data_IF_463992594883
#
_entry.id   IF_463992594883
#
_cell.length_a   1.000
_cell.length_b   1.000
_cell.length_c   1.000
_cell.angle_alpha   90.00
_cell.angle_beta   90.00
_cell.angle_gamma   90.00
#
_symmetry.space_group_name_H-M   'P 1'
#
loop_
_entity.id
_entity.type
_entity.pdbx_description
1 polymer ?
#
# COMPACT_ATOMS: atom_id res chain seq x y z
N UNK A 1 -43.48 13.94 14.26
CA UNK A 1 -42.49 14.90 15.32
C UNK A 1 -41.78 14.12 15.54
N UNK A 2 -40.30 14.95 14.96
CA UNK A 2 -39.13 14.23 15.43
C UNK A 2 -38.86 15.09 16.56
N UNK A 3 -38.72 14.13 17.87
CA UNK A 3 -38.12 14.86 18.97
C UNK A 3 -36.60 14.56 18.89
N UNK A 4 -35.97 15.45 18.94
CA UNK A 4 -34.21 15.43 18.80
C UNK A 4 -34.04 15.63 20.20
N UNK A 5 -33.45 14.37 20.62
CA UNK A 5 -33.15 14.18 22.44
C UNK A 5 -31.38 14.12 22.14
N UNK A 6 -30.83 15.25 23.02
CA UNK A 6 -28.97 15.26 22.95
C UNK A 6 -28.77 13.96 23.83
N UNK A 7 -27.68 12.87 23.36
CA UNK A 7 -27.32 11.80 24.12
C UNK A 7 -25.89 12.49 23.74
N UNK A 8 -24.96 12.02 25.14
CA UNK A 8 -23.57 11.62 25.10
C UNK A 8 -23.44 10.34 25.04
N UNK A 9 -22.18 10.35 24.00
CA UNK A 9 -21.36 8.63 23.81
C UNK A 9 -20.37 9.09 24.37
N UNK A 10 -20.21 7.91 25.01
CA UNK A 10 -18.97 7.60 25.64
C UNK A 10 -17.56 7.12 24.01
N UNK A 11 -16.88 7.95 24.26
CA UNK A 11 -15.75 7.23 23.17
C UNK A 11 -14.45 7.71 23.66
N UNK A 12 -13.99 6.51 23.58
CA UNK A 12 -12.19 6.74 23.76
C UNK A 12 -11.46 7.03 22.61
N UNK A 13 -10.45 8.18 22.52
CA UNK A 13 -9.57 8.75 21.95
C UNK A 13 -8.44 8.31 22.05
N UNK A 14 -7.73 7.81 21.32
CA UNK A 14 -6.06 7.08 21.48
C UNK A 14 -5.55 8.15 20.05
N UNK A 15 -4.31 8.51 20.30
CA UNK A 15 -3.34 9.39 19.53
C UNK A 15 -2.52 8.84 19.43
N UNK A 16 -1.70 7.75 18.26
CA UNK A 16 0.07 7.63 17.92
C UNK A 16 0.89 8.81 17.42
N UNK A 17 2.12 9.13 17.97
CA UNK A 17 2.81 10.22 17.29
C UNK A 17 4.14 9.59 16.82
N UNK A 18 4.26 9.42 15.30
CA UNK A 18 5.26 8.60 14.83
C UNK A 18 5.91 9.75 13.86
N UNK A 19 7.31 10.19 14.26
CA UNK A 19 8.19 11.51 13.63
C UNK A 19 7.20 12.51 13.27
N UNK A 20 6.85 12.95 11.96
CA UNK A 20 6.46 14.29 12.10
C UNK A 20 4.39 13.89 11.28
N UNK A 21 4.12 12.86 11.74
CA UNK A 21 2.34 12.43 11.82
C UNK A 21 2.09 11.67 12.59
N UNK A 22 0.92 11.90 12.92
CA UNK A 22 -0.55 11.31 14.18
C UNK A 22 -0.91 10.34 13.15
N UNK A 23 -1.25 9.29 13.93
CA UNK A 23 -2.54 8.30 13.91
C UNK A 23 -3.65 7.94 15.10
N UNK A 24 -4.62 7.88 14.45
CA UNK A 24 -5.95 7.90 15.36
C UNK A 24 -6.35 6.59 15.44
N UNK A 25 -6.64 6.43 16.65
CA UNK A 25 -7.83 4.99 16.83
C UNK A 25 -8.67 6.37 18.00
N UNK A 26 -10.47 5.36 17.87
CA UNK A 26 -11.53 5.46 18.21
C UNK A 26 -12.07 4.51 18.50
N UNK A 27 -12.37 4.48 20.01
CA UNK A 27 -13.27 3.35 20.38
C UNK A 27 -14.50 3.78 20.72
N UNK A 28 -15.86 3.34 20.35
CA UNK A 28 -17.19 3.14 20.96
C UNK A 28 -17.16 2.59 22.04
N UNK A 29 -17.39 3.73 23.62
CA UNK A 29 -17.24 2.79 24.58
C UNK A 29 -18.73 2.33 25.15
N UNK A 30 -19.87 2.26 23.87
CA UNK A 30 -21.01 1.54 24.35
C UNK A 30 -20.93 -0.03 23.56
N UNK A 31 -20.33 -0.07 22.63
CA UNK A 31 -20.12 -0.92 21.38
C UNK A 31 -19.17 -1.73 22.00
N UNK A 32 -17.89 -1.00 22.06
CA UNK A 32 -16.65 -1.55 22.00
C UNK A 32 -15.88 -1.70 20.68
N UNK A 33 -16.86 -1.47 19.70
CA UNK A 33 -15.96 -0.97 18.17
C UNK A 33 -15.06 -0.22 17.85
N UNK A 34 -14.19 -1.02 17.68
CA UNK A 34 -12.68 0.19 17.09
C UNK A 34 -12.49 0.33 15.78
N UNK A 35 -12.19 1.55 15.56
CA UNK A 35 -12.15 2.36 14.36
C UNK A 35 -10.86 3.02 14.17
N UNK A 36 -9.98 2.21 13.55
CA UNK A 36 -8.16 3.00 13.34
C UNK A 36 -8.01 2.84 12.41
N UNK A 37 -6.73 3.31 11.71
CA UNK A 37 -5.97 3.13 10.38
C UNK A 37 -4.37 3.50 11.27
N UNK A 38 -3.89 1.83 10.46
CA UNK A 38 -2.79 1.34 11.61
C UNK A 38 -1.61 1.58 10.38
N UNK A 39 -0.58 2.78 10.53
CA UNK A 39 0.34 2.89 9.32
C UNK A 39 1.13 1.54 9.42
N UNK A 40 1.48 0.86 8.10
CA UNK A 40 2.84 -0.23 8.05
C UNK A 40 4.14 0.02 8.52
N UNK A 41 4.53 -0.11 9.11
CA UNK A 41 6.01 -0.46 9.69
C UNK A 41 6.96 -1.27 8.18
N UNK A 42 7.53 -0.60 7.89
CA UNK A 42 8.18 -0.85 6.53
C UNK A 42 8.93 -2.06 6.63
N UNK A 43 10.06 -2.38 7.75
CA UNK A 43 10.82 -2.66 8.14
C UNK A 43 10.48 -3.92 8.99
N UNK A 44 9.48 -3.85 9.52
CA UNK A 44 8.70 -5.20 10.27
C UNK A 44 8.04 -6.08 8.62
N UNK A 45 7.37 -5.19 7.91
CA UNK A 45 6.86 -6.09 6.62
C UNK A 45 7.96 -6.51 5.63
N UNK A 46 9.22 -6.13 5.42
CA UNK A 46 9.67 -6.64 4.32
C UNK A 46 10.19 -8.08 5.39
N UNK A 47 10.71 -7.73 7.15
CA UNK A 47 11.26 -8.83 7.54
C UNK A 47 10.23 -9.98 7.40
N UNK A 48 8.93 -9.77 7.37
CA UNK A 48 7.93 -11.08 7.85
C UNK A 48 7.69 -11.57 6.52
N UNK A 49 7.61 -10.64 5.38
CA UNK A 49 7.55 -11.29 4.00
C UNK A 49 8.82 -12.41 3.52
N UNK A 50 10.00 -12.06 4.20
CA UNK A 50 11.28 -12.42 3.94
C UNK A 50 11.29 -14.10 4.93
N UNK A 51 10.59 -13.72 6.01
CA UNK A 51 10.87 -15.21 6.48
C UNK A 51 9.23 -15.79 6.25
N UNK A 52 8.77 -15.61 5.20
CA UNK A 52 7.59 -16.40 4.45
C UNK A 52 8.09 -16.96 3.31
N UNK A 53 8.38 -15.78 2.84
CA UNK A 53 8.99 -16.05 0.74
C UNK A 53 10.16 -16.84 1.06
N UNK A 54 11.24 -16.97 1.78
CA UNK A 54 12.26 -18.30 1.50
C UNK A 54 11.84 -19.11 1.82
N UNK A 55 11.11 -20.11 2.84
CA UNK A 55 10.85 -21.19 3.21
C UNK A 55 9.95 -21.58 1.70
N UNK A 56 8.80 -20.58 1.42
CA UNK A 56 8.18 -21.26 -0.03
C UNK A 56 9.28 -21.33 -1.07
N UNK A 57 9.98 -20.46 -1.23
CA UNK A 57 11.17 -20.49 -2.32
C UNK A 57 11.62 -21.95 -2.54
N UNK A 58 12.07 -21.98 -1.15
CA UNK A 58 12.71 -23.44 -1.14
C UNK A 58 12.19 -24.67 -0.96
N UNK A 59 10.66 -24.45 -0.57
CA UNK A 59 10.06 -25.90 -1.01
C UNK A 59 9.60 -25.82 -2.51
N UNK A 60 9.17 -24.77 -3.53
CA UNK A 60 9.33 -24.68 -5.04
C UNK A 60 10.42 -24.91 -5.39
N UNK A 61 11.30 -24.75 -5.35
CA UNK A 61 12.40 -25.60 -5.69
C UNK A 61 12.81 -26.85 -5.60
N UNK A 62 12.33 -27.54 -4.53
CA UNK A 62 12.35 -28.73 -4.25
C UNK A 62 11.94 -29.48 -5.33
N UNK A 63 10.29 -29.18 -5.47
CA UNK A 63 9.31 -29.57 -6.07
C UNK A 63 8.95 -29.56 -7.23
N UNK A 64 9.53 -28.50 -8.06
CA UNK A 64 9.07 -27.86 -9.01
C UNK A 64 10.32 -26.87 -9.92
N UNK A 65 10.50 -27.84 -11.13
CA UNK A 65 11.61 -27.50 -11.65
C UNK A 65 10.87 -26.69 -12.88
N UNK A 66 11.06 -25.10 -12.76
CA UNK A 66 10.57 -23.94 -13.27
C UNK A 66 11.43 -23.53 -14.40
N UNK A 67 10.92 -24.02 -15.85
CA UNK A 67 11.77 -23.57 -16.88
C UNK A 67 12.19 -21.92 -17.18
N UNK A 68 13.04 -21.71 -17.26
CA UNK A 68 13.28 -20.25 -17.53
C UNK A 68 11.72 -19.70 -18.55
N UNK A 69 11.57 -20.02 -19.44
CA UNK A 69 10.51 -19.08 -20.05
C UNK A 69 9.17 -19.34 -19.71
N UNK A 70 8.94 -19.61 -18.57
CA UNK A 70 7.98 -19.27 -17.31
C UNK A 70 8.08 -18.22 -16.42
N UNK A 71 8.87 -17.72 -16.09
CA UNK A 71 9.65 -17.00 -15.07
C UNK A 71 9.11 -15.66 -15.21
N UNK A 72 8.83 -15.20 -16.30
CA UNK A 72 8.02 -14.01 -16.97
C UNK A 72 6.27 -14.10 -16.28
N UNK A 73 5.90 -14.84 -16.75
CA UNK A 73 4.66 -15.65 -16.35
C UNK A 73 4.17 -15.15 -15.21
N UNK A 74 4.74 -15.54 -14.08
CA UNK A 74 5.23 -15.94 -12.50
C UNK A 74 5.35 -14.17 -12.23
N UNK A 75 6.42 -13.41 -12.39
CA UNK A 75 6.67 -12.12 -12.21
C UNK A 75 5.69 -11.35 -13.03
N UNK A 76 4.91 -11.53 -13.82
CA UNK A 76 3.88 -10.91 -14.44
C UNK A 76 2.37 -10.92 -13.53
N UNK A 77 2.18 -12.31 -13.04
CA UNK A 77 1.12 -12.26 -12.48
C UNK A 77 1.57 -11.64 -11.10
N UNK A 78 2.16 -12.27 -10.44
CA UNK A 78 2.50 -11.41 -9.06
C UNK A 78 2.37 -9.83 -9.02
N UNK A 79 3.44 -9.06 -10.13
CA UNK A 79 3.06 -8.01 -10.08
C UNK A 79 2.01 -7.94 -10.57
N UNK A 80 0.87 -8.13 -11.42
CA UNK A 80 -0.66 -7.70 -11.43
C UNK A 80 -1.26 -8.15 -9.78
N UNK A 81 -1.16 -9.02 -9.51
CA UNK A 81 -1.56 -9.23 -8.16
C UNK A 81 -1.46 -8.10 -7.27
N UNK A 82 -0.23 -7.75 -6.92
CA UNK A 82 0.29 -6.73 -6.33
C UNK A 82 -0.63 -5.46 -7.06
N UNK A 83 -0.63 -4.95 -7.78
CA UNK A 83 -1.35 -3.76 -8.00
C UNK A 83 -2.58 -3.75 -7.22
N UNK A 84 -3.11 -4.80 -7.84
CA UNK A 84 -4.58 -5.00 -7.66
C UNK A 84 -4.96 -4.85 -5.91
N UNK A 85 -4.18 -5.77 -5.35
CA UNK A 85 -4.51 -5.29 -4.02
C UNK A 85 -4.01 -4.50 -2.92
N UNK A 86 -3.32 -4.03 -3.57
CA UNK A 86 -2.56 -2.20 -3.01
C UNK A 86 -3.10 -1.66 -3.81
N UNK A 87 -3.44 -1.18 -4.57
CA UNK A 87 -4.61 -0.24 -5.02
C UNK A 87 -6.10 -0.54 -5.02
N UNK A 88 -6.91 -1.73 -4.17
CA UNK A 88 -8.16 -2.10 -3.56
C UNK A 88 -7.97 -1.66 -2.44
N UNK A 89 -6.76 -1.82 -1.47
CA UNK A 89 -6.37 -1.10 -0.12
C UNK A 89 -6.58 0.67 -0.07
N UNK A 90 -5.82 1.66 -1.13
CA UNK A 90 -5.52 2.60 -0.98
C UNK A 90 -7.14 3.14 -1.17
N UNK A 91 -7.50 2.64 -2.42
CA UNK A 91 -9.32 3.50 -2.54
C UNK A 91 -10.11 3.09 -1.67
N UNK A 92 -9.95 1.81 -0.78
CA UNK A 92 -10.86 2.14 0.26
C UNK A 92 -11.09 3.04 1.12
N UNK A 93 -9.45 3.21 1.80
CA UNK A 93 -9.11 4.41 2.64
C UNK A 93 -9.61 5.45 1.73
N UNK A 94 -9.37 6.34 0.69
CA UNK A 94 -9.41 7.16 0.09
C UNK A 94 -11.02 7.34 0.10
N UNK A 95 -11.83 6.85 -0.50
CA UNK A 95 -13.31 6.76 -0.21
C UNK A 95 -13.76 6.90 1.23
N UNK A 96 -13.01 6.41 1.95
CA UNK A 96 -13.48 7.05 3.17
C UNK A 96 -13.61 8.30 3.85
N UNK A 97 -11.92 8.69 3.36
CA UNK A 97 -11.72 10.18 3.43
C UNK A 97 -12.46 11.23 2.92
N UNK A 98 -12.80 10.81 1.56
CA UNK A 98 -13.75 11.67 0.69
C UNK A 98 -15.08 11.80 1.39
N UNK A 99 -15.52 10.63 2.18
CA UNK A 99 -17.08 10.51 2.87
C UNK A 99 -17.49 11.61 3.92
N UNK A 100 -15.97 11.00 4.51
CA UNK A 100 -15.46 12.14 5.88
C UNK A 100 -15.73 13.93 5.68
N UNK A 101 -15.12 13.92 4.77
CA UNK A 101 -14.61 15.08 4.42
C UNK A 101 -15.27 16.11 3.66
N UNK A 102 -16.45 15.43 3.14
CA UNK A 102 -17.67 16.35 2.39
C UNK A 102 -17.48 16.65 0.98
N UNK A 103 -16.01 16.71 0.86
CA UNK A 103 -15.35 17.87 -0.04
C UNK A 103 -14.73 17.00 -1.92
N UNK A 104 -16.06 16.71 -2.28
CA UNK A 104 -16.02 15.88 -3.48
C UNK A 104 -15.28 17.14 -4.71
N UNK A 105 -14.66 17.98 -4.66
CA UNK A 105 -14.15 18.90 -4.83
C UNK A 105 -12.89 19.12 -4.73
N UNK A 106 -12.32 18.11 -4.39
CA UNK A 106 -10.62 18.46 -4.64
C UNK A 106 -10.34 18.15 -5.99
N UNK A 107 -9.49 19.16 -6.31
CA UNK A 107 -9.47 19.28 -7.71
C UNK A 107 -8.61 18.25 -8.69
N UNK A 108 -8.60 17.70 -9.94
CA UNK A 108 -8.70 16.87 -10.73
C UNK A 108 -6.88 17.03 -11.00
N UNK A 109 -6.13 17.86 -10.46
CA UNK A 109 -4.71 18.34 -10.43
C UNK A 109 -4.49 17.42 -9.01
N UNK A 110 -4.97 17.62 -8.24
CA UNK A 110 -4.87 17.13 -6.92
C UNK A 110 -4.84 15.49 -7.34
N UNK A 111 -6.10 15.15 -7.30
CA UNK A 111 -6.32 14.06 -7.65
C UNK A 111 -5.29 13.18 -8.93
N UNK A 112 -4.87 14.11 -9.70
CA UNK A 112 -3.41 13.52 -10.54
C UNK A 112 -2.04 13.16 -9.94
N UNK A 113 -1.66 14.20 -9.42
CA UNK A 113 -0.70 14.40 -7.91
C UNK A 113 -0.52 13.17 -7.22
N UNK A 114 -1.73 13.06 -6.53
CA UNK A 114 -2.16 12.03 -5.42
C UNK A 114 -1.96 10.58 -6.37
N UNK A 115 -2.18 10.34 -7.67
CA UNK A 115 -2.05 9.04 -8.47
C UNK A 115 -0.72 8.82 -8.79
N UNK A 116 0.04 10.19 -8.96
CA UNK A 116 1.20 9.66 -10.10
C UNK A 116 2.50 9.28 -9.15
N UNK A 117 2.38 9.09 -8.32
CA UNK A 117 3.23 8.70 -7.04
C UNK A 117 3.18 7.62 -6.15
N UNK A 118 1.97 6.63 -6.78
CA UNK A 118 1.36 5.57 -6.10
C UNK A 118 2.33 4.21 -5.81
N UNK A 119 3.36 4.50 -7.04
CA UNK A 119 4.19 2.96 -7.14
C UNK A 119 3.60 2.70 -8.22
N UNK A 120 2.18 2.69 -9.50
CA UNK A 120 1.57 1.91 -10.17
C UNK A 120 2.29 2.17 -11.18
N UNK A 121 3.16 3.17 -11.67
CA UNK A 121 4.19 3.00 -12.41
C UNK A 121 5.41 2.20 -12.80
N UNK A 122 6.60 1.86 -12.04
CA UNK A 122 7.14 0.81 -11.45
C UNK A 122 6.44 -0.70 -11.91
N UNK A 123 4.87 -0.65 -11.00
CA UNK A 123 4.46 -2.06 -11.18
C UNK A 123 4.33 -2.37 -13.01
N UNK A 124 3.48 -1.28 -13.40
CA UNK A 124 2.92 -1.00 -15.23
C UNK A 124 4.42 -1.31 -15.62
N UNK A 125 5.29 -1.00 -15.19
CA UNK A 125 7.09 -1.19 -16.31
C UNK A 125 7.11 -2.75 -16.05
N UNK A 126 7.24 -3.04 -14.88
CA UNK A 126 7.38 -4.77 -14.31
C UNK A 126 6.27 -5.53 -15.43
N UNK A 127 5.13 -5.43 -15.39
CA UNK A 127 4.61 -5.97 -16.46
C UNK A 127 4.73 -5.77 -17.77
N UNK A 128 4.65 -4.95 -18.40
CA UNK A 128 5.58 -4.62 -19.81
C UNK A 128 6.60 -4.78 -20.26
N UNK A 129 7.92 -5.22 -19.56
CA UNK A 129 9.35 -5.66 -19.00
C UNK A 129 8.85 -7.11 -19.37
N UNK A 130 7.74 -7.92 -18.43
CA UNK A 130 7.97 -9.15 -18.53
C UNK A 130 6.95 -9.77 -20.18
N UNK A 131 6.40 -8.74 -19.94
CA UNK A 131 5.52 -8.65 -21.65
C UNK A 131 6.00 -9.16 -22.72
N UNK A 132 7.34 -7.84 -22.81
CA UNK A 132 8.26 -7.80 -23.69
C UNK A 132 9.11 -8.73 -24.32
N UNK A 133 9.33 -9.48 -22.71
CA UNK A 133 10.73 -10.63 -23.35
C UNK A 133 9.73 -11.80 -23.72
N UNK A 134 7.95 -12.10 -23.21
CA UNK A 134 7.30 -13.06 -23.51
C UNK A 134 7.18 -13.25 -25.60
N UNK A 135 7.21 -12.02 -25.74
CA UNK A 135 6.89 -11.83 -27.11
C UNK A 135 7.94 -11.49 -27.87
N UNK A 136 9.50 -11.30 -27.14
CA UNK A 136 10.25 -11.34 -28.07
C UNK A 136 10.66 -13.01 -28.28
N UNK A 137 10.46 -13.67 -27.19
CA UNK A 137 10.90 -15.07 -27.00
C UNK A 137 12.46 -15.60 -27.78
N UNK A 138 13.56 -14.82 -26.88
CA UNK A 138 15.11 -15.23 -26.94
C UNK A 138 15.22 -16.92 -26.46
N UNK A 139 16.33 -17.22 -27.78
CA UNK A 139 16.81 -18.71 -27.65
C UNK A 139 17.41 -18.88 -26.18
N UNK A 140 17.83 -17.95 -25.61
CA UNK A 140 19.27 -17.80 -24.52
C UNK A 140 18.46 -17.97 -23.30
N UNK A 141 18.44 -18.42 -22.43
CA UNK A 141 17.55 -18.37 -21.35
C UNK A 141 17.83 -17.58 -20.24
N UNK A 142 19.07 -17.00 -20.63
CA UNK A 142 19.93 -15.60 -19.42
C UNK A 142 18.70 -14.70 -19.63
N UNK A 143 18.71 -14.25 -20.59
CA UNK A 143 17.87 -13.47 -21.27
C UNK A 143 16.23 -13.21 -20.21
N UNK A 144 15.67 -14.10 -20.06
CA UNK A 144 14.47 -14.67 -19.08
C UNK A 144 14.95 -14.32 -17.45
N UNK A 145 15.73 -14.66 -16.81
CA UNK A 145 16.04 -14.67 -16.04
C UNK A 145 16.15 -13.10 -15.65
N UNK A 146 17.14 -12.25 -16.30
CA UNK A 146 17.64 -11.04 -16.13
C UNK A 146 15.97 -10.27 -16.46
N UNK A 147 15.12 -10.46 -17.07
CA UNK A 147 14.51 -9.86 -17.63
C UNK A 147 13.19 -10.21 -15.76
N UNK A 148 13.24 -11.14 -15.58
CA UNK A 148 12.78 -11.68 -14.04
C UNK A 148 13.09 -10.77 -12.95
N UNK A 149 14.35 -10.52 -12.88
CA UNK A 149 15.58 -10.23 -11.92
C UNK A 149 14.61 -8.88 -11.89
N UNK A 150 15.07 -7.97 -13.32
CA UNK A 150 14.40 -6.20 -13.15
C UNK A 150 13.04 -6.15 -12.84
N UNK A 151 12.10 -6.80 -13.19
CA UNK A 151 10.67 -6.98 -13.03
C UNK A 151 10.76 -7.07 -12.02
N UNK A 152 11.54 -8.13 -10.67
CA UNK A 152 11.20 -8.50 -9.42
C UNK A 152 11.50 -7.17 -8.65
N UNK A 153 12.61 -6.54 -9.39
CA UNK A 153 13.01 -5.20 -8.44
C UNK A 153 11.81 -4.02 -8.71
N UNK A 154 11.73 -3.89 -9.76
CA UNK A 154 10.25 -2.80 -10.21
C UNK A 154 9.07 -3.06 -9.37
N UNK A 155 8.95 -4.41 -9.02
CA UNK A 155 7.49 -4.63 -7.96
C UNK A 155 7.92 -4.46 -6.67
N UNK A 156 9.13 -4.89 -6.14
CA UNK A 156 9.72 -4.31 -4.22
C UNK A 156 9.84 -2.70 -4.73
N UNK A 157 10.26 -1.79 -5.15
CA UNK A 157 10.32 -0.56 -5.68
C UNK A 157 9.05 0.41 -5.60
N UNK A 158 8.02 -0.43 -6.46
CA UNK A 158 6.62 0.00 -6.45
C UNK A 158 5.73 -0.23 -5.17
N UNK A 159 5.82 -1.81 -4.28
CA UNK A 159 5.37 -1.81 -3.03
C UNK A 159 5.67 -1.22 -2.08
N UNK A 160 7.29 -0.70 -2.25
CA UNK A 160 7.37 0.11 -0.95
C UNK A 160 6.44 1.76 -1.40
N UNK A 161 6.57 2.53 -2.73
CA UNK A 161 5.92 3.20 -2.70
C UNK A 161 4.38 3.23 -2.42
N UNK A 162 4.03 2.20 -2.53
CA UNK A 162 2.50 1.66 -2.10
C UNK A 162 2.16 1.83 -0.98
N UNK A 163 3.13 1.00 0.46
CA UNK A 163 3.36 1.13 1.88
C UNK A 163 3.60 2.54 2.04
N UNK A 164 4.37 3.19 1.33
CA UNK A 164 4.45 4.52 1.57
C UNK A 164 3.51 5.80 1.95
N UNK A 165 2.69 5.39 0.35
CA UNK A 165 1.24 6.12 0.30
C UNK A 165 0.42 5.79 1.22
N UNK A 166 -0.04 4.35 1.23
CA UNK A 166 -0.84 4.06 2.28
C UNK A 166 -0.74 4.38 3.92
N UNK A 167 0.85 4.40 4.77
CA UNK A 167 1.00 5.51 5.45
C UNK A 167 0.50 7.06 5.56
N UNK A 168 0.85 7.77 4.62
CA UNK A 168 0.51 9.21 3.97
C UNK A 168 -0.89 8.74 4.26
N UNK A 169 -1.94 7.86 3.82
CA UNK A 169 -3.34 8.33 4.07
C UNK A 169 -3.95 7.71 5.18
N UNK A 170 -3.39 7.05 5.71
CA UNK A 170 -3.62 6.53 7.44
C UNK A 170 -3.46 7.42 8.23
N UNK A 171 -2.84 8.18 8.24
CA UNK A 171 -1.56 9.32 9.27
C UNK A 171 -2.14 10.82 8.64
N UNK A 172 -2.10 11.28 9.82
CA UNK A 172 -2.17 12.57 9.99
C UNK A 172 -1.07 13.70 9.90
N UNK A 173 -1.12 14.79 9.30
CA UNK A 173 0.34 15.66 9.83
C UNK A 173 -0.51 16.53 10.59
N UNK A 174 0.67 16.86 11.91
CA UNK A 174 0.58 17.27 12.67
C UNK A 174 -0.14 18.66 12.89
N UNK A 175 -1.41 19.05 13.53
CA UNK A 175 -2.08 20.43 13.39
C UNK A 175 -1.14 21.48 13.49
N UNK A 176 -0.98 22.77 12.97
CA UNK A 176 -0.26 23.69 13.06
C UNK A 176 -0.10 24.68 14.32
N UNK A 177 -1.07 24.22 15.10
CA UNK A 177 -1.40 25.01 16.40
C UNK A 177 -0.57 24.23 17.27
N UNK A 178 -0.10 23.22 17.44
CA UNK A 178 1.06 21.87 17.90
C UNK A 178 2.83 22.52 17.42
N UNK A 179 2.29 23.63 16.39
CA UNK A 179 4.03 23.68 15.87
C UNK A 179 4.49 25.11 16.33
N UNK A 180 3.79 25.91 17.20
CA UNK A 180 3.53 27.18 17.83
C UNK A 180 4.33 26.89 19.21
N UNK A 181 5.88 26.53 18.97
CA UNK A 181 6.71 26.90 20.43
C UNK A 181 6.34 28.37 20.71
N UNK A 182 5.51 28.34 22.07
CA UNK A 182 5.12 29.42 23.00
C UNK A 182 3.81 29.35 23.63
N UNK A 183 3.66 28.52 24.59
CA UNK A 183 3.58 28.40 25.71
C UNK A 183 5.00 27.88 26.92
N UNK A 184 4.75 28.79 27.30
CA UNK A 184 5.93 28.52 28.39
C UNK A 184 5.34 28.51 29.57
#
# INVERSE_FOLDING_TARGET
SVTVERGMFPVWFLSYKKDNRIAYAVVNGETGKVYCDIPISESRFHNASMMIAIPIFLILNLFFQIKAENLPWYTMALSTLLIVLAQGQISKIKKREDSLTGNKNKSKEEKAKLLRHNGTGYALVSVLFSLGIMLWHPVQDEYYYLASAVSGIMSILSLRLMIKKFNILSTRSIPEFFDKKGVK
#
